data_IF_753158553986
#
_entry.id   IF_753158553986
#
_cell.length_a   1.000
_cell.length_b   1.000
_cell.length_c   1.000
_cell.angle_alpha   90.00
_cell.angle_beta   90.00
_cell.angle_gamma   90.00
#
_symmetry.space_group_name_H-M   'P 1'
#
loop_
_entity.id
_entity.type
_entity.pdbx_description
1 polymer ?
#
# COMPACT_ATOMS: atom_id res chain seq x y z
N UNK A 1 9.58 -21.25 -5.39
CA UNK A 1 8.88 -22.05 -4.27
C UNK A 1 8.08 -21.35 -3.38
N UNK A 2 6.50 -22.31 -3.71
CA UNK A 2 5.59 -21.21 -2.51
C UNK A 2 5.61 -21.56 -1.61
N UNK A 3 5.92 -20.32 -0.65
CA UNK A 3 5.81 -20.31 0.77
C UNK A 3 4.95 -20.22 1.43
N UNK A 4 3.65 -19.60 1.15
CA UNK A 4 2.19 -19.75 1.66
C UNK A 4 1.04 -19.81 1.22
N UNK A 5 0.11 -20.69 1.66
CA UNK A 5 -0.94 -20.76 1.43
C UNK A 5 -1.98 -19.75 0.67
N UNK A 6 -2.54 -19.54 -0.80
CA UNK A 6 -3.73 -18.69 -0.58
C UNK A 6 -4.44 -17.91 0.60
N UNK A 7 -4.74 -18.68 1.35
CA UNK A 7 -5.25 -18.19 2.04
C UNK A 7 -4.96 -17.29 3.49
N UNK A 8 -3.70 -17.83 3.68
CA UNK A 8 -2.63 -16.75 4.36
C UNK A 8 -2.40 -15.77 3.92
N UNK A 9 -1.76 -15.63 2.36
CA UNK A 9 -1.47 -14.45 2.00
C UNK A 9 -2.85 -13.55 1.92
N UNK A 10 -4.03 -14.41 1.85
CA UNK A 10 -5.58 -13.25 1.38
C UNK A 10 -5.43 -12.85 3.39
N UNK A 11 -5.27 -13.82 4.40
CA UNK A 11 -5.65 -13.30 5.80
C UNK A 11 -4.40 -12.05 5.80
N UNK A 12 -2.90 -12.30 5.53
CA UNK A 12 -2.45 -10.94 6.00
C UNK A 12 -2.15 -9.68 4.99
N UNK A 13 -3.08 -9.80 3.98
CA UNK A 13 -3.64 -8.85 3.29
C UNK A 13 -4.92 -8.28 3.31
N UNK A 14 -5.66 -8.51 4.70
CA UNK A 14 -6.58 -8.40 4.77
C UNK A 14 -6.77 -7.30 6.16
N UNK A 15 -7.75 -5.79 6.36
CA UNK A 15 -7.21 -5.17 7.61
C UNK A 15 -8.00 -5.79 8.28
N UNK A 16 -7.12 -5.82 9.79
CA UNK A 16 -7.53 -6.64 10.80
C UNK A 16 -7.94 -5.43 12.05
N UNK A 17 -7.43 -4.33 11.70
CA UNK A 17 -8.12 -3.04 12.70
C UNK A 17 -9.69 -2.59 12.88
N UNK A 18 -10.50 -2.45 13.98
CA UNK A 18 -11.42 -1.94 14.44
C UNK A 18 -11.18 -0.12 14.09
N UNK A 19 -12.39 0.14 13.72
CA UNK A 19 -12.84 1.71 13.45
C UNK A 19 -12.15 2.48 14.64
N UNK A 20 -11.97 2.13 15.74
CA UNK A 20 -11.98 2.84 16.93
C UNK A 20 -9.97 3.07 16.95
N UNK A 21 -9.49 2.31 16.59
CA UNK A 21 -8.15 2.09 16.30
C UNK A 21 -7.81 3.72 15.14
N UNK A 22 -8.60 3.97 14.23
CA UNK A 22 -8.32 4.76 13.32
C UNK A 22 -7.59 3.70 12.31
N UNK A 23 -7.18 5.02 11.20
CA UNK A 23 -5.77 4.49 10.07
C UNK A 23 -4.62 4.86 10.66
N UNK A 24 -4.06 4.07 9.58
CA UNK A 24 -2.24 3.85 9.77
C UNK A 24 -1.98 5.61 9.89
N UNK A 25 -1.31 6.01 10.62
CA UNK A 25 -0.37 7.50 10.95
C UNK A 25 1.39 7.41 10.88
N UNK A 26 1.68 8.36 10.24
CA UNK A 26 3.04 8.37 10.19
C UNK A 26 3.44 10.32 10.84
N UNK A 27 3.69 10.65 12.15
CA UNK A 27 3.84 12.11 12.57
C UNK A 27 2.36 12.61 12.73
N UNK A 28 2.12 13.54 11.96
CA UNK A 28 0.96 13.96 11.47
C UNK A 28 -0.41 13.71 10.28
N UNK A 29 0.58 12.92 9.42
CA UNK A 29 0.12 12.61 8.23
C UNK A 29 -0.10 11.42 8.53
N UNK A 30 -2.01 11.10 8.19
CA UNK A 30 -2.69 10.18 8.57
C UNK A 30 -3.41 9.77 6.63
N UNK A 31 -3.12 8.25 6.63
CA UNK A 31 -3.16 7.31 5.72
C UNK A 31 -4.63 7.26 5.53
N UNK A 32 -5.17 7.91 5.41
CA UNK A 32 -6.75 7.50 4.89
C UNK A 32 -7.29 6.53 4.70
N UNK A 33 -8.23 6.07 4.84
CA UNK A 33 -8.75 4.48 4.69
C UNK A 33 -7.47 3.30 4.15
N UNK A 34 -6.31 3.74 5.16
CA UNK A 34 -5.53 2.73 5.01
C UNK A 34 -5.81 2.44 6.56
N UNK A 35 -5.66 0.33 6.69
CA UNK A 35 -5.96 -0.15 7.75
C UNK A 35 -4.98 -1.31 7.95
N UNK A 36 -4.55 -2.02 8.93
CA UNK A 36 -3.69 -2.74 9.10
C UNK A 36 -3.81 -4.42 8.66
N UNK A 37 -2.83 -4.93 7.92
CA UNK A 37 -2.70 -7.04 8.06
C UNK A 37 -1.59 -7.25 9.06
N UNK A 38 -1.70 -8.70 8.62
CA UNK A 38 -0.22 -9.22 8.87
C UNK A 38 0.82 -8.88 8.53
N UNK A 39 1.55 -7.89 8.37
CA UNK A 39 2.75 -7.03 8.16
C UNK A 39 2.72 -5.96 7.41
N UNK A 40 1.49 -6.05 6.80
CA UNK A 40 1.35 -4.76 5.55
C UNK A 40 -0.01 -3.96 6.08
N UNK A 41 0.31 -2.61 5.64
CA UNK A 41 -0.58 -1.41 5.27
C UNK A 41 -1.67 -2.33 4.44
N UNK A 42 -3.12 -1.81 4.50
CA UNK A 42 -4.11 -2.15 3.54
C UNK A 42 -4.71 -1.51 3.53
N UNK A 43 -5.23 -1.08 2.27
CA UNK A 43 -6.55 0.13 1.32
C UNK A 43 -7.60 -0.36 1.69
N UNK A 44 -8.27 -0.22 2.92
CA UNK A 44 -9.64 -0.60 3.11
C UNK A 44 -10.82 0.17 2.32
N UNK A 45 -10.78 1.62 1.96
CA UNK A 45 -11.20 2.74 1.15
C UNK A 45 -10.53 3.49 0.71
N UNK A 46 -10.82 4.06 -0.36
CA UNK A 46 -10.37 5.18 -1.38
C UNK A 46 -10.54 6.18 -0.07
N UNK A 47 -9.63 7.38 -0.57
CA UNK A 47 -9.55 8.60 0.19
C UNK A 47 -8.85 9.61 -0.65
N UNK A 48 -8.75 10.99 0.18
CA UNK A 48 -7.87 11.74 -1.02
C UNK A 48 -6.30 11.90 -0.38
N UNK A 49 -5.90 11.07 0.41
CA UNK A 49 -4.44 11.17 0.51
C UNK A 49 -3.66 10.35 0.01
N UNK A 50 -4.45 9.41 -0.88
CA UNK A 50 -3.88 8.97 -1.95
C UNK A 50 -5.18 8.58 -3.31
N UNK A 51 -4.90 9.26 -4.15
CA UNK A 51 -6.46 9.55 -5.46
C UNK A 51 -5.95 8.32 -6.28
N UNK A 52 -4.85 7.88 -6.50
CA UNK A 52 -4.55 7.09 -7.73
C UNK A 52 -4.29 5.65 -7.71
N UNK A 53 -4.53 5.18 -6.13
CA UNK A 53 -4.50 4.03 -5.18
C UNK A 53 -5.92 2.95 -6.22
N UNK A 54 -5.69 1.70 -5.26
CA UNK A 54 -6.88 0.54 -5.63
C UNK A 54 -7.21 0.10 -4.06
N UNK A 55 -8.45 -0.09 -3.94
CA UNK A 55 -9.04 -0.41 -3.06
C UNK A 55 -8.70 -2.15 -2.69
N UNK A 56 -8.16 -2.16 -1.57
CA UNK A 56 -7.66 -4.33 -1.81
C UNK A 56 -5.78 -4.06 -1.87
N UNK A 57 -5.01 -2.78 -2.23
CA UNK A 57 -4.15 -2.90 -1.95
C UNK A 57 -3.29 -2.91 -0.57
N UNK A 58 -2.03 -3.75 -1.05
CA UNK A 58 -1.42 -3.62 0.11
C UNK A 58 0.09 -3.41 0.28
N UNK A 59 0.68 -3.41 1.08
CA UNK A 59 2.22 -2.71 0.79
C UNK A 59 2.75 -2.68 2.12
N UNK A 60 4.11 -1.69 2.27
CA UNK A 60 4.96 -0.95 3.23
C UNK A 60 6.07 0.02 2.50
N UNK A 61 6.32 0.89 3.44
CA UNK A 61 7.42 1.43 3.23
C UNK A 61 8.68 1.42 4.17
N UNK A 62 10.01 1.42 3.43
CA UNK A 62 11.05 1.20 4.21
C UNK A 62 11.91 2.80 4.55
N UNK A 63 12.25 3.07 5.62
CA UNK A 63 13.31 3.91 5.62
C UNK A 63 13.91 5.06 4.53
N UNK A 64 14.61 4.56 3.72
CA UNK A 64 15.38 5.39 3.06
C UNK A 64 14.33 5.58 1.57
N UNK A 65 12.82 6.15 1.66
CA UNK A 65 12.20 6.66 0.85
C UNK A 65 11.86 4.79 0.10
N UNK A 66 12.20 3.62 0.64
CA UNK A 66 11.52 2.89 -0.59
C UNK A 66 10.47 2.41 -0.41
N UNK A 67 9.95 1.81 -1.30
CA UNK A 67 8.27 1.77 -1.14
C UNK A 67 7.99 0.10 -1.96
N UNK A 68 6.75 -0.49 -1.77
CA UNK A 68 6.26 -1.00 -2.53
C UNK A 68 4.68 -1.67 -2.13
N UNK A 69 3.82 -1.35 -3.38
CA UNK A 69 2.71 -1.91 -3.27
C UNK A 69 1.85 -3.13 -4.25
N UNK A 70 1.23 -4.13 -3.93
CA UNK A 70 0.90 -5.21 -4.81
C UNK A 70 -0.31 -4.50 -4.77
N UNK A 71 -1.17 -4.47 -5.87
CA UNK A 71 -2.67 -4.79 -6.41
C UNK A 71 -3.14 -6.51 -6.87
N UNK A 72 -3.89 -6.65 -6.32
CA UNK A 72 -4.07 -8.59 -6.50
C UNK A 72 -5.19 -8.03 -7.90
N UNK A 73 -6.23 -7.35 -7.91
CA UNK A 73 -6.92 -7.01 -8.59
C UNK A 73 -6.90 -6.81 -9.88
N UNK A 74 -5.40 -6.20 -10.24
CA UNK A 74 -4.77 -5.78 -11.37
C UNK A 74 -3.26 -6.62 -11.61
N UNK A 75 -3.00 -7.59 -11.22
CA UNK A 75 -2.32 -8.93 -11.46
C UNK A 75 -0.60 -8.07 -11.18
N UNK A 76 -0.61 -7.14 -9.92
CA UNK A 76 0.54 -5.99 -10.29
C UNK A 76 1.04 -5.72 -8.61
N UNK A 77 2.62 -5.90 -8.72
CA UNK A 77 3.18 -5.62 -7.83
C UNK A 77 4.79 -4.49 -8.45
N UNK A 78 4.58 -3.82 -7.36
CA UNK A 78 5.88 -2.22 -8.10
C UNK A 78 6.56 -2.29 -6.94
N UNK A 79 7.70 -1.80 -6.79
CA UNK A 79 8.77 -1.98 -5.86
C UNK A 79 9.21 -0.55 -6.38
N UNK A 80 9.68 0.35 -5.50
CA UNK A 80 10.23 1.51 -5.64
C UNK A 80 11.78 1.05 -4.46
N UNK A 81 12.82 1.43 -5.32
CA UNK A 81 14.22 1.57 -4.92
C UNK A 81 14.58 2.87 -4.42
N UNK A 82 14.53 3.65 -3.51
CA UNK A 82 15.36 5.10 -3.46
C UNK A 82 16.64 4.63 -2.29
N UNK A 83 17.20 5.95 -3.04
CA UNK A 83 17.92 6.33 -1.58
C UNK A 83 17.78 7.73 -0.56
N UNK A 84 16.59 7.89 -0.12
CA UNK A 84 16.59 9.54 0.18
C UNK A 84 15.97 9.62 1.28
N UNK A 85 16.28 10.17 2.13
CA UNK A 85 16.40 10.33 3.65
C UNK A 85 16.17 12.15 3.71
N UNK A 86 15.11 12.16 5.12
CA UNK A 86 14.06 11.32 5.72
C UNK A 86 13.36 10.98 4.64
N UNK A 87 12.56 9.76 4.87
CA UNK A 87 11.39 9.19 4.37
C UNK A 87 10.43 10.38 3.54
N UNK A 88 10.19 10.12 2.27
CA UNK A 88 9.07 11.11 1.16
C UNK A 88 8.28 9.77 0.79
N UNK A 89 7.37 10.38 0.59
CA UNK A 89 6.26 9.58 -0.56
C UNK A 89 5.95 9.99 -1.75
N UNK A 90 7.10 11.57 -2.13
CA UNK A 90 6.91 11.79 -3.54
C UNK A 90 7.11 11.14 -4.64
N UNK A 91 8.00 9.61 -4.69
CA UNK A 91 7.72 8.67 -5.68
C UNK A 91 6.99 7.84 -6.40
N UNK A 92 6.62 7.43 -4.66
CA UNK A 92 5.01 6.65 -4.82
C UNK A 92 4.13 7.15 -5.38
N UNK A 93 3.84 8.43 -5.00
CA UNK A 93 2.49 9.60 -5.51
C UNK A 93 3.01 9.67 -6.90
N UNK A 94 4.22 10.23 -7.38
CA UNK A 94 4.08 10.45 -8.90
C UNK A 94 4.29 9.40 -9.76
N UNK A 95 4.46 8.20 -9.32
CA UNK A 95 4.34 6.87 -10.28
C UNK A 95 2.81 6.30 -10.71
N UNK A 96 2.76 6.09 -9.46
CA UNK A 96 1.39 5.36 -9.07
C UNK A 96 0.26 5.64 -9.98
N UNK A 97 -0.35 6.52 -10.24
CA UNK A 97 -1.52 6.99 -11.46
C UNK A 97 -1.31 6.44 -12.64
N UNK A 98 0.32 7.18 -13.08
CA UNK A 98 0.90 6.65 -14.38
C UNK A 98 1.01 5.25 -14.79
N UNK A 99 1.50 4.30 -13.57
CA UNK A 99 1.94 2.63 -13.77
C UNK A 99 0.22 2.28 -14.25
N UNK A 100 -1.09 2.79 -13.08
CA UNK A 100 -1.74 2.09 -13.49
C UNK A 100 -3.19 3.09 -15.03
N UNK A 101 -2.58 4.08 -14.96
CA UNK A 101 -3.40 4.58 -16.38
C UNK A 101 -2.68 3.75 -18.02
N UNK A 102 -1.39 3.06 -17.41
CA UNK A 102 -0.75 2.36 -18.43
C UNK A 102 -1.21 0.72 -18.74
N UNK A 103 -1.93 0.22 -17.78
CA UNK A 103 -2.41 -0.79 -17.67
C UNK A 103 -3.54 -1.21 -18.76
N UNK A 104 -3.68 -1.98 -20.12
CA UNK A 104 -4.27 -2.02 -21.00
C UNK A 104 -5.54 -3.21 -20.60
N UNK A 105 -5.41 -3.93 -19.74
CA UNK A 105 -6.75 -5.49 -19.61
C UNK A 105 -7.83 -4.53 -18.75
#
# INVERSE_FOLDING_TARGET
KRLLKPETVKSMTTNHLSKEVGWVKFGDEVREGVGFGYGFNVRDKMSAWDPDGRVGEYGWGGAASTHYWVSPKDDLAVVTLEQIMPYSFMTEFKIKGLIFDAIVD
#
